data_IF_702156040502
#
_entry.id   IF_702156040502
#
_cell.length_a   1.000
_cell.length_b   1.000
_cell.length_c   1.000
_cell.angle_alpha   90.00
_cell.angle_beta   90.00
_cell.angle_gamma   90.00
#
_symmetry.space_group_name_H-M   'P 1'
#
loop_
_entity.id
_entity.type
_entity.pdbx_description
1 polymer ?
#
# COMPACT_ATOMS: atom_id res chain seq x y z
N UNK A 1 -8.72 4.82 11.14
CA UNK A 1 -10.90 4.53 10.56
C UNK A 1 -10.58 3.21 9.88
N UNK A 2 -9.55 3.46 8.72
CA UNK A 2 -9.83 2.26 7.87
C UNK A 2 -9.47 0.79 8.03
N UNK A 3 -8.15 0.89 8.96
CA UNK A 3 -7.82 -0.03 9.52
C UNK A 3 -8.68 -1.53 10.03
N UNK A 4 -9.34 -0.45 11.10
CA UNK A 4 -10.50 -1.62 12.38
C UNK A 4 -11.61 -1.76 11.29
N UNK A 5 -11.90 -0.94 10.17
CA UNK A 5 -13.10 -1.38 9.48
C UNK A 5 -12.61 -2.67 8.63
N UNK A 6 -11.51 -2.73 8.00
CA UNK A 6 -10.97 -3.45 7.43
C UNK A 6 -10.70 -4.76 7.77
N UNK A 7 -10.44 -4.81 8.85
CA UNK A 7 -10.60 -6.27 10.23
C UNK A 7 -11.75 -6.64 10.21
N UNK A 8 -12.81 -5.55 10.66
CA UNK A 8 -14.25 -5.96 11.26
C UNK A 8 -14.74 -7.06 9.78
N UNK A 9 -14.50 -6.31 8.69
CA UNK A 9 -15.25 -6.89 7.67
C UNK A 9 -14.64 -8.06 7.28
N UNK A 10 -13.56 -8.79 7.92
CA UNK A 10 -12.61 -10.31 7.78
C UNK A 10 -14.02 -11.34 8.15
N UNK A 11 -13.53 -12.36 7.29
CA UNK A 11 -14.46 -13.36 7.31
C UNK A 11 -13.51 -14.61 8.19
N UNK A 12 -13.92 -15.68 9.47
CA UNK A 12 -13.52 -16.47 9.38
C UNK A 12 -12.08 -17.39 8.33
N UNK A 13 -11.01 -17.22 8.64
CA UNK A 13 -9.98 -17.75 7.72
C UNK A 13 -9.33 -16.64 6.88
N UNK A 14 -9.81 -15.14 7.34
CA UNK A 14 -9.57 -14.35 6.42
C UNK A 14 -8.58 -13.73 6.47
N UNK A 15 -7.51 -13.06 5.79
CA UNK A 15 -6.28 -12.48 6.06
C UNK A 15 -6.39 -11.19 5.88
N UNK A 16 -5.59 -9.83 6.71
CA UNK A 16 -5.43 -9.03 6.60
C UNK A 16 -4.11 -8.07 6.07
N UNK A 17 -3.43 -7.78 5.15
CA UNK A 17 -2.36 -7.53 4.84
C UNK A 17 -2.02 -5.94 4.76
N UNK A 18 -1.42 -5.50 6.12
CA UNK A 18 -0.93 -4.52 6.10
C UNK A 18 0.30 -3.83 5.35
N UNK A 19 0.21 -2.65 4.27
CA UNK A 19 1.55 -2.39 3.76
C UNK A 19 1.25 -0.89 3.41
N UNK A 20 2.32 -0.10 3.55
CA UNK A 20 2.30 1.20 3.72
C UNK A 20 1.96 1.82 4.64
N UNK A 21 2.86 3.06 5.19
CA UNK A 21 2.28 4.00 5.79
C UNK A 21 2.30 5.56 5.56
N UNK A 22 1.90 5.58 4.30
CA UNK A 22 1.17 7.14 3.62
C UNK A 22 -0.01 7.77 4.13
N UNK A 23 -0.95 7.33 5.42
CA UNK A 23 -1.55 8.37 6.59
C UNK A 23 -0.87 8.90 7.39
N UNK A 24 0.67 8.43 7.66
CA UNK A 24 1.25 8.64 8.91
C UNK A 24 1.70 9.89 8.46
N UNK A 25 2.49 10.34 7.26
CA UNK A 25 2.63 11.30 6.91
C UNK A 25 2.27 12.58 6.66
N UNK A 26 1.90 13.78 7.11
CA UNK A 26 1.53 15.09 6.95
C UNK A 26 1.85 15.39 5.36
N UNK A 27 1.06 15.85 4.27
CA UNK A 27 0.80 16.30 2.89
C UNK A 27 1.67 17.90 3.55
N UNK A 28 1.26 18.79 4.52
CA UNK A 28 2.32 19.48 4.71
C UNK A 28 3.60 19.49 5.45
N UNK A 29 5.00 19.68 5.42
CA UNK A 29 5.99 19.70 5.75
C UNK A 29 6.56 19.58 7.18
N UNK A 30 5.61 20.23 8.02
CA UNK A 30 5.96 20.21 9.49
C UNK A 30 5.24 19.05 10.12
N UNK A 31 6.29 18.70 10.76
CA UNK A 31 6.05 17.28 11.74
C UNK A 31 6.07 17.96 12.67
N UNK A 32 4.68 17.10 13.58
CA UNK A 32 4.10 18.00 14.35
C UNK A 32 3.90 16.62 15.46
N UNK A 33 5.38 16.21 16.41
CA UNK A 33 5.34 15.38 17.26
C UNK A 33 4.40 14.85 18.14
N UNK A 34 3.11 16.09 18.60
CA UNK A 34 2.11 15.51 19.15
C UNK A 34 1.12 15.20 18.41
N UNK A 35 0.99 15.23 17.13
CA UNK A 35 0.33 14.26 16.18
C UNK A 35 0.71 13.35 15.37
N UNK A 36 1.74 13.10 15.28
CA UNK A 36 2.70 11.86 15.70
C UNK A 36 2.56 10.95 17.08
N UNK A 37 2.62 11.15 18.69
CA UNK A 37 1.84 10.40 19.07
C UNK A 37 0.23 10.16 19.57
N UNK A 38 -0.55 11.24 18.90
CA UNK A 38 -1.92 10.93 18.92
C UNK A 38 -1.82 9.41 17.66
N UNK A 39 -1.53 9.80 16.60
CA UNK A 39 -1.64 8.87 15.81
C UNK A 39 -1.18 7.11 16.54
N UNK A 40 0.00 7.31 16.86
CA UNK A 40 0.52 6.20 17.60
C UNK A 40 0.02 5.30 18.41
N UNK A 41 -0.59 5.93 19.28
CA UNK A 41 -1.72 5.76 20.41
C UNK A 41 -3.16 5.63 20.22
N UNK A 42 -3.42 5.82 19.00
CA UNK A 42 -4.89 5.25 17.69
C UNK A 42 -4.74 4.12 17.22
N UNK A 43 -3.55 3.86 17.36
CA UNK A 43 -2.92 3.17 16.09
C UNK A 43 -4.00 1.51 16.35
N UNK A 44 -4.66 0.94 16.11
CA UNK A 44 -5.27 -0.39 16.20
C UNK A 44 -3.82 -1.29 16.96
N UNK A 45 -4.61 -1.98 18.18
CA UNK A 45 -3.91 -3.00 18.48
C UNK A 45 -4.58 -4.19 18.53
N UNK A 46 -4.05 -5.70 17.72
CA UNK A 46 -4.78 -6.34 17.69
C UNK A 46 -3.76 -7.93 18.83
N UNK A 47 -5.18 -8.26 19.40
CA UNK A 47 -4.86 -9.33 20.27
C UNK A 47 -4.80 -10.52 20.15
N UNK A 48 -3.86 -10.86 20.30
CA UNK A 48 -3.80 -12.81 19.62
C UNK A 48 -4.83 -13.90 20.04
N UNK A 49 -5.36 -13.35 21.36
CA UNK A 49 -6.45 -14.28 21.68
C UNK A 49 -7.89 -14.18 20.84
N UNK A 50 -8.32 -12.56 20.02
CA UNK A 50 -9.09 -12.40 19.10
C UNK A 50 -8.80 -13.08 18.16
N UNK A 51 -7.72 -12.75 17.49
CA UNK A 51 -7.52 -13.45 16.50
C UNK A 51 -7.41 -14.88 16.14
N UNK A 52 -7.26 -15.76 17.08
CA UNK A 52 -7.48 -17.22 17.26
C UNK A 52 -9.22 -17.52 17.71
N UNK A 53 -9.42 -16.53 18.31
CA UNK A 53 -10.78 -17.08 18.50
C UNK A 53 -11.99 -16.66 17.01
N UNK A 54 -11.49 -15.83 16.35
CA UNK A 54 -12.09 -15.71 15.13
C UNK A 54 -11.52 -16.54 14.13
N UNK A 55 -10.17 -17.35 14.15
CA UNK A 55 -9.57 -17.78 12.98
C UNK A 55 -9.58 -16.63 11.91
N UNK A 56 -8.88 -15.25 12.63
CA UNK A 56 -8.27 -14.51 11.21
C UNK A 56 -6.94 -14.08 11.15
N UNK A 57 -5.88 -13.79 10.52
CA UNK A 57 -5.11 -13.34 9.90
C UNK A 57 -4.19 -11.98 9.88
N UNK A 58 -3.59 -11.64 10.93
CA UNK A 58 -3.23 -10.04 10.37
C UNK A 58 -1.10 -9.93 10.14
N UNK A 59 -1.09 -9.47 8.74
CA UNK A 59 0.38 -9.78 8.22
C UNK A 59 0.55 -8.40 8.23
N UNK A 60 1.88 -7.96 8.39
CA UNK A 60 2.41 -6.84 8.33
C UNK A 60 3.77 -6.86 7.19
N UNK A 61 4.09 -5.79 6.04
CA UNK A 61 4.82 -6.09 5.05
C UNK A 61 5.13 -4.39 4.48
N UNK A 62 5.92 -4.29 4.52
CA UNK A 62 6.89 -3.35 4.14
C UNK A 62 8.54 -3.95 3.05
N UNK A 63 8.22 -3.71 1.64
CA UNK A 63 9.03 -3.80 0.58
C UNK A 63 10.28 -3.56 1.14
N UNK A 64 10.57 -1.98 1.85
CA UNK A 64 12.19 -1.22 2.11
C UNK A 64 12.81 -2.48 2.39
N UNK A 65 12.56 -3.44 3.05
CA UNK A 65 13.31 -4.23 4.33
C UNK A 65 13.63 -6.05 3.89
N UNK A 66 12.99 -6.05 2.31
CA UNK A 66 13.26 -7.19 1.90
C UNK A 66 14.40 -6.86 0.57
N UNK A 67 14.90 -5.38 0.36
CA UNK A 67 15.95 -5.45 -0.95
C UNK A 67 16.76 -6.14 -0.66
N UNK A 68 17.31 -7.31 0.28
CA UNK A 68 18.40 -7.76 0.79
C UNK A 68 18.30 -9.29 0.14
N UNK A 69 16.98 -9.51 -0.43
CA UNK A 69 16.55 -10.88 -0.64
C UNK A 69 16.41 -10.83 -1.81
N UNK A 70 17.69 -10.35 -2.89
CA UNK A 70 17.22 -10.47 -4.47
C UNK A 70 16.54 -11.83 -4.95
N UNK A 71 17.14 -12.79 -4.19
CA UNK A 71 16.48 -14.12 -5.15
C UNK A 71 15.52 -14.06 -5.07
N UNK A 72 14.69 -13.89 -4.07
CA UNK A 72 13.35 -13.68 -3.52
C UNK A 72 12.60 -12.46 -4.46
N UNK A 73 13.10 -11.74 -4.37
CA UNK A 73 12.76 -10.30 -5.61
C UNK A 73 12.79 -11.14 -7.09
N UNK A 74 13.82 -11.70 -7.36
CA UNK A 74 13.80 -11.79 -8.66
C UNK A 74 12.35 -13.37 -9.02
N UNK A 75 12.20 -14.29 -7.97
CA UNK A 75 11.19 -15.08 -8.29
C UNK A 75 10.08 -14.95 -8.51
N UNK A 76 9.54 -13.71 -7.57
CA UNK A 76 8.46 -12.78 -7.51
C UNK A 76 8.38 -12.01 -9.06
N UNK A 77 9.37 -11.59 -8.86
CA UNK A 77 9.55 -11.23 -10.23
C UNK A 77 8.97 -11.97 -11.58
N UNK A 78 9.48 -13.12 -11.67
CA UNK A 78 9.14 -14.11 -12.96
C UNK A 78 8.00 -15.08 -12.80
N UNK A 79 7.58 -14.81 -11.63
CA UNK A 79 6.12 -15.01 -11.38
C UNK A 79 4.96 -13.80 -11.62
N UNK A 80 5.64 -12.90 -11.58
CA UNK A 80 4.45 -11.98 -12.03
C UNK A 80 4.76 -11.22 -13.33
N UNK A 81 5.61 -11.87 -13.79
CA UNK A 81 5.93 -11.71 -15.40
C UNK A 81 4.87 -12.57 -15.98
N UNK A 82 4.74 -14.15 -15.52
CA UNK A 82 4.65 -15.06 -15.86
C UNK A 82 3.18 -14.95 -15.96
N UNK A 83 2.54 -14.62 -14.77
CA UNK A 83 1.13 -14.20 -14.65
C UNK A 83 0.69 -12.94 -15.75
N UNK A 84 1.52 -12.14 -15.84
CA UNK A 84 1.27 -11.16 -16.76
C UNK A 84 0.82 -11.20 -18.42
N UNK A 85 2.08 -12.25 -18.66
CA UNK A 85 2.15 -13.31 -19.98
C UNK A 85 0.84 -13.97 -20.62
N UNK A 86 0.17 -14.52 -19.29
CA UNK A 86 -0.91 -15.22 -19.24
C UNK A 86 -2.14 -14.24 -19.28
N UNK A 87 -2.13 -13.36 -19.01
CA UNK A 87 -3.04 -12.27 -18.92
C UNK A 87 -3.65 -12.38 -18.02
N UNK A 88 -3.62 -13.15 -16.52
CA UNK A 88 -4.24 -13.23 -15.28
C UNK A 88 -3.83 -12.35 -14.58
N UNK A 89 -3.25 -10.99 -15.13
CA UNK A 89 -3.34 -9.38 -14.45
C UNK A 89 -4.34 -8.40 -15.14
N UNK A 90 -5.33 -8.63 -14.64
CA UNK A 90 -5.51 -7.19 -15.75
C UNK A 90 -4.56 -6.07 -15.64
N UNK A 91 -5.05 -4.82 -17.23
CA UNK A 91 -4.40 -4.00 -17.42
C UNK A 91 -4.47 -3.16 -16.54
N UNK A 92 -3.98 -2.33 -15.77
CA UNK A 92 -4.17 -1.49 -15.16
C UNK A 92 -4.56 0.20 -16.08
N UNK A 93 -5.63 0.91 -16.03
CA UNK A 93 -5.11 2.21 -16.66
C UNK A 93 -4.27 3.23 -15.81
N UNK A 94 -4.07 4.05 -16.92
CA UNK A 94 -2.54 4.66 -17.20
C UNK A 94 -2.55 6.23 -17.87
N UNK A 95 -2.71 7.29 -16.65
CA UNK A 95 -3.00 8.52 -17.24
C UNK A 95 -1.30 8.72 -17.21
N UNK A 96 -1.67 9.41 -18.62
CA UNK A 96 0.12 9.64 -18.75
C UNK A 96 0.14 11.23 -19.04
N UNK A 97 0.92 11.64 -18.57
CA UNK A 97 1.52 13.03 -18.65
C UNK A 97 2.75 13.82 -19.45
N UNK A 98 2.69 14.66 -20.18
CA UNK A 98 4.28 15.31 -20.77
C UNK A 98 5.34 15.17 -19.53
N UNK A 99 6.64 15.10 -19.92
CA UNK A 99 7.60 15.56 -18.90
C UNK A 99 7.35 16.79 -17.94
N UNK A 100 7.30 17.67 -19.24
CA UNK A 100 7.58 19.00 -18.27
C UNK A 100 5.94 19.47 -17.09
N UNK A 101 5.21 18.42 -17.45
CA UNK A 101 3.94 18.64 -16.50
C UNK A 101 3.81 17.61 -15.33
N UNK A 102 5.31 17.42 -14.85
CA UNK A 102 5.76 16.34 -13.52
C UNK A 102 4.78 16.73 -12.63
N UNK A 103 5.05 18.14 -12.43
CA UNK A 103 3.92 18.46 -10.99
C UNK A 103 2.34 18.68 -11.12
N UNK A 104 1.74 18.69 -12.64
CA UNK A 104 0.55 17.97 -12.26
C UNK A 104 0.49 16.61 -11.93
N UNK A 105 1.16 16.06 -12.51
CA UNK A 105 1.12 14.28 -12.33
C UNK A 105 1.59 13.96 -10.76
N UNK A 106 2.54 14.81 -10.10
CA UNK A 106 2.34 14.94 -8.94
C UNK A 106 1.38 15.31 -7.53
N UNK A 107 0.57 16.88 -8.15
CA UNK A 107 -0.83 16.88 -7.89
C UNK A 107 -1.71 15.84 -8.22
N UNK A 108 -1.97 15.00 -8.86
CA UNK A 108 -2.71 14.08 -8.93
C UNK A 108 -2.59 13.29 -8.42
N UNK A 109 -1.20 12.65 -8.12
CA UNK A 109 -1.10 11.26 -6.71
C UNK A 109 -1.48 11.92 -5.35
N UNK A 110 -1.44 12.93 -5.28
CA UNK A 110 -1.13 13.34 -3.85
C UNK A 110 -2.67 14.05 -3.46
N UNK A 111 -3.04 14.13 -4.97
CA UNK A 111 -5.32 14.05 -4.09
C UNK A 111 -5.62 12.75 -3.82
N UNK A 112 -5.01 11.97 -3.78
CA UNK A 112 -5.62 10.77 -3.47
C UNK A 112 -6.63 10.08 -4.38
N UNK A 113 -7.19 10.55 -5.37
CA UNK A 113 -8.03 10.86 -6.56
C UNK A 113 -7.92 9.84 -7.78
N UNK A 114 -6.39 9.44 -8.17
CA UNK A 114 -5.97 8.73 -8.77
C UNK A 114 -6.12 7.16 -9.03
N UNK A 115 -6.69 6.94 -9.93
CA UNK A 115 -6.69 5.50 -10.17
C UNK A 115 -6.32 4.91 -11.31
N UNK A 116 -5.40 3.53 -10.79
CA UNK A 116 -4.55 3.08 -12.07
C UNK A 116 -3.04 3.68 -11.55
N UNK A 117 -2.21 3.70 -12.59
CA UNK A 117 -1.23 4.56 -12.60
C UNK A 117 -0.90 5.51 -13.22
N UNK A 118 0.10 6.23 -12.94
CA UNK A 118 0.80 7.94 -13.62
C UNK A 118 1.81 7.47 -14.30
N UNK A 119 2.12 7.80 -15.55
CA UNK A 119 3.00 7.81 -16.31
C UNK A 119 3.50 9.28 -16.87
N UNK A 120 4.88 9.75 -16.86
CA UNK A 120 5.56 10.65 -17.52
C UNK A 120 5.81 10.08 -18.49
N UNK A 121 6.12 10.65 -20.21
CA UNK A 121 6.78 10.48 -21.54
C UNK A 121 7.42 11.51 -21.61
N UNK A 122 8.60 11.33 -22.24
CA UNK A 122 9.30 12.58 -23.15
C UNK A 122 9.09 11.98 -24.66
N UNK A 123 9.06 13.68 -24.99
CA UNK A 123 8.11 13.25 -26.43
C UNK A 123 8.91 13.02 -27.76
#
# INVERSE_FOLDING_TARGET
>A
ATLKGSYDHLSPGGRLLIYGFASMFSHSGRKNPLKLIWYYLRTLRFNPFDLTGTNRTISGFNLIYLFDRVSLFRDIMDQLLSWDAKGLIPPMPVRVFPFEAASLAHQAIESGRSVGKIALVNP
#
